data_IF_829945131776
#
_entry.id   IF_829945131776
#
_cell.length_a   1.000
_cell.length_b   1.000
_cell.length_c   1.000
_cell.angle_alpha   90.00
_cell.angle_beta   90.00
_cell.angle_gamma   90.00
#
_symmetry.space_group_name_H-M   'P 1'
#
loop_
_entity.id
_entity.type
_entity.pdbx_description
1 polymer ?
#
# COMPACT_ATOMS: atom_id res chain seq x y z
N UNK A 1 39.68 -28.91 -15.00
CA UNK A 1 39.85 -27.58 -13.67
C UNK A 1 39.09 -26.56 -14.09
N UNK A 2 37.81 -27.28 -14.44
CA UNK A 2 36.44 -26.30 -14.31
C UNK A 2 35.80 -26.64 -13.43
N UNK A 3 35.60 -27.96 -12.83
CA UNK A 3 34.89 -28.67 -11.09
C UNK A 3 34.49 -27.57 -10.39
N UNK A 4 36.07 -26.91 -9.69
CA UNK A 4 36.09 -26.53 -8.42
C UNK A 4 35.21 -25.23 -8.44
N UNK A 5 35.01 -24.48 -9.73
CA UNK A 5 34.58 -23.28 -9.31
C UNK A 5 32.87 -23.28 -9.53
N UNK A 6 32.36 -24.73 -9.97
CA UNK A 6 30.90 -24.68 -10.08
C UNK A 6 30.73 -25.25 -8.33
N UNK A 7 31.34 -25.94 -8.09
CA UNK A 7 31.10 -26.34 -6.52
C UNK A 7 30.53 -24.84 -5.41
N UNK A 8 31.80 -23.62 -6.30
CA UNK A 8 31.69 -22.57 -5.06
C UNK A 8 30.81 -22.17 -5.05
N UNK A 9 30.57 -21.95 -6.30
CA UNK A 9 29.06 -21.30 -6.94
C UNK A 9 27.54 -21.68 -5.83
N UNK A 10 27.24 -23.15 -5.93
CA UNK A 10 26.71 -23.58 -4.94
C UNK A 10 26.74 -23.47 -3.84
N UNK A 11 27.95 -23.89 -3.14
CA UNK A 11 27.73 -23.57 -1.76
C UNK A 11 27.74 -21.61 -1.37
N UNK A 12 28.28 -21.00 -2.18
CA UNK A 12 27.61 -19.41 -2.40
C UNK A 12 26.12 -19.44 -2.21
N UNK A 13 25.33 -20.21 -2.82
CA UNK A 13 24.02 -19.85 -3.00
C UNK A 13 23.43 -20.84 -2.23
N UNK A 14 23.29 -22.18 -1.76
CA UNK A 14 22.97 -22.45 -0.14
C UNK A 14 23.38 -21.56 1.47
N UNK A 15 24.37 -21.03 1.30
CA UNK A 15 24.69 -20.15 2.07
C UNK A 15 23.84 -19.06 2.13
N UNK A 16 23.47 -18.28 0.94
CA UNK A 16 22.71 -17.02 0.65
C UNK A 16 21.46 -17.66 1.15
N UNK A 17 20.85 -18.94 1.03
CA UNK A 17 19.42 -19.03 1.02
C UNK A 17 19.42 -19.05 2.25
N UNK A 18 20.28 -19.52 3.17
CA UNK A 18 19.93 -19.88 4.87
C UNK A 18 20.05 -18.48 5.08
N UNK A 19 21.27 -17.20 4.86
CA UNK A 19 21.16 -16.01 5.37
C UNK A 19 19.60 -15.21 5.21
N UNK A 20 19.22 -15.67 3.98
CA UNK A 20 17.80 -14.97 3.58
C UNK A 20 16.60 -15.43 4.84
N UNK A 21 16.43 -16.05 5.44
CA UNK A 21 16.24 -16.22 6.35
C UNK A 21 16.08 -15.49 7.59
N UNK A 22 16.95 -14.53 7.68
CA UNK A 22 17.38 -13.49 9.26
C UNK A 22 17.77 -12.25 9.01
N UNK A 23 17.52 -11.51 8.17
CA UNK A 23 17.66 -9.91 8.24
C UNK A 23 17.96 -9.37 7.03
N UNK A 24 17.61 -8.03 6.45
CA UNK A 24 17.66 -7.54 5.41
C UNK A 24 18.94 -6.25 5.27
N UNK A 25 19.47 -5.98 6.50
CA UNK A 25 20.69 -5.05 6.76
C UNK A 25 22.05 -6.23 6.28
N UNK A 26 21.72 -7.64 6.50
CA UNK A 26 23.12 -8.46 5.60
C UNK A 26 22.91 -8.23 4.33
N UNK A 27 22.30 -8.24 3.35
CA UNK A 27 21.99 -8.18 2.31
C UNK A 27 22.48 -7.30 1.26
N UNK A 28 22.62 -5.83 1.85
CA UNK A 28 23.33 -4.85 0.99
C UNK A 28 25.10 -4.65 0.93
N UNK A 29 25.49 -4.86 2.73
CA UNK A 29 26.86 -5.36 2.70
C UNK A 29 27.38 -6.43 1.48
N UNK A 30 26.45 -7.18 1.86
CA UNK A 30 26.76 -8.55 0.89
C UNK A 30 27.09 -8.21 -0.85
N UNK A 31 25.93 -7.73 -0.81
CA UNK A 31 25.64 -6.70 -2.46
C UNK A 31 27.09 -6.22 -3.07
N UNK A 32 27.80 -5.51 -2.07
CA UNK A 32 29.34 -4.35 -2.14
C UNK A 32 29.88 -5.45 -2.26
N UNK A 33 30.25 -6.50 -1.13
CA UNK A 33 31.64 -7.57 -1.41
C UNK A 33 31.24 -7.95 -2.23
N UNK A 34 30.68 -8.32 -3.16
CA UNK A 34 30.14 -9.87 -4.14
C UNK A 34 30.35 -8.72 -4.98
N UNK A 35 29.78 -7.31 -5.65
CA UNK A 35 30.16 -6.67 -6.75
C UNK A 35 32.18 -6.45 -7.02
N UNK A 36 32.87 -6.32 -5.99
CA UNK A 36 34.42 -6.18 -5.87
C UNK A 36 34.98 -7.67 -6.59
N UNK A 37 34.58 -8.67 -6.23
CA UNK A 37 35.33 -9.99 -6.63
C UNK A 37 34.79 -10.41 -7.83
N UNK A 38 34.11 -9.67 -8.64
CA UNK A 38 33.30 -9.93 -9.86
C UNK A 38 33.81 -8.49 -10.83
N UNK A 39 34.38 -7.54 -10.37
CA UNK A 39 35.10 -7.05 -11.34
C UNK A 39 35.94 -7.23 -12.22
N UNK A 40 36.44 -8.43 -11.89
CA UNK A 40 38.03 -8.53 -12.91
C UNK A 40 37.53 -10.09 -13.83
N UNK A 41 36.07 -10.23 -13.79
CA UNK A 41 35.55 -11.58 -14.57
C UNK A 41 34.82 -11.95 -15.59
N UNK A 42 33.51 -10.80 -16.03
CA UNK A 42 33.24 -10.30 -17.06
C UNK A 42 31.77 -9.46 -16.80
N UNK A 43 31.79 -8.32 -18.06
CA UNK A 43 31.20 -6.85 -17.85
C UNK A 43 29.71 -7.51 -18.28
N UNK A 44 29.59 -8.47 -19.06
CA UNK A 44 28.22 -8.97 -19.40
C UNK A 44 27.83 -9.79 -18.58
N UNK A 45 27.95 -10.42 -17.70
CA UNK A 45 27.64 -11.43 -16.45
C UNK A 45 27.02 -11.06 -15.16
N UNK A 46 27.70 -9.68 -14.90
CA UNK A 46 27.25 -8.39 -13.69
C UNK A 46 25.84 -8.43 -14.44
N UNK A 47 25.76 -7.59 -15.64
CA UNK A 47 24.51 -7.22 -16.10
C UNK A 47 23.36 -8.18 -15.78
N UNK A 48 23.82 -9.06 -16.50
CA UNK A 48 22.68 -10.22 -16.45
C UNK A 48 22.27 -10.92 -15.25
N UNK A 49 23.38 -11.05 -14.14
CA UNK A 49 23.04 -11.43 -12.57
C UNK A 49 22.28 -9.78 -11.88
N UNK A 50 22.82 -8.64 -12.19
CA UNK A 50 22.29 -7.63 -12.10
C UNK A 50 20.74 -7.50 -12.22
N UNK A 51 20.22 -8.06 -13.35
CA UNK A 51 18.79 -7.79 -13.80
C UNK A 51 18.23 -8.56 -13.34
N UNK A 52 18.55 -9.94 -13.12
CA UNK A 52 18.01 -11.22 -12.34
C UNK A 52 17.99 -10.82 -10.77
N UNK A 53 18.92 -10.34 -10.08
CA UNK A 53 18.66 -9.38 -8.72
C UNK A 53 17.77 -8.63 -8.72
N UNK A 54 17.15 -7.83 -9.76
CA UNK A 54 16.67 -6.90 -9.51
C UNK A 54 15.29 -7.49 -10.42
N UNK A 55 15.24 -8.01 -10.44
CA UNK A 55 13.72 -9.24 -10.76
C UNK A 55 13.17 -10.07 -9.29
N UNK A 56 14.75 -10.43 -9.01
CA UNK A 56 13.60 -11.30 -7.59
C UNK A 56 13.73 -10.36 -6.63
N UNK A 57 14.59 -9.41 -6.50
CA UNK A 57 13.47 -8.27 -5.13
C UNK A 57 12.46 -7.62 -5.99
N UNK A 58 12.52 -7.00 -7.15
CA UNK A 58 10.42 -6.62 -7.54
C UNK A 58 9.56 -8.28 -7.26
N UNK A 59 10.34 -9.05 -7.48
CA UNK A 59 9.12 -10.53 -6.92
C UNK A 59 8.88 -10.50 -5.65
N UNK A 60 9.85 -10.09 -5.20
CA UNK A 60 9.49 -10.29 -3.27
C UNK A 60 8.80 -8.79 -2.53
N UNK A 61 9.06 -8.02 -3.04
CA UNK A 61 7.92 -6.56 -2.95
C UNK A 61 6.65 -6.93 -3.32
N UNK A 62 6.25 -7.88 -3.77
CA UNK A 62 4.86 -8.43 -4.32
C UNK A 62 3.98 -9.30 -3.44
N UNK A 63 4.76 -9.63 -2.16
CA UNK A 63 4.14 -10.47 -1.56
C UNK A 63 3.58 -9.64 -0.63
N UNK A 64 2.02 -9.70 -1.30
CA UNK A 64 1.15 -8.73 -0.37
C UNK A 64 1.27 -9.56 0.70
N UNK A 65 0.88 -8.23 1.75
CA UNK A 65 1.20 -8.57 3.37
C UNK A 65 -0.06 -9.61 3.01
N UNK A 66 0.01 -10.65 3.74
CA UNK A 66 -0.67 -11.86 3.81
C UNK A 66 -1.60 -11.75 5.42
N UNK A 67 -2.52 -11.31 5.09
CA UNK A 67 -3.73 -11.26 6.41
C UNK A 67 -4.27 -12.51 6.88
N UNK A 68 -3.86 -12.23 8.16
CA UNK A 68 -4.40 -13.12 8.73
C UNK A 68 -5.68 -14.05 8.45
N UNK A 69 -6.48 -13.41 8.28
CA UNK A 69 -7.92 -13.35 7.64
C UNK A 69 -7.90 -13.83 5.89
N UNK A 70 -7.40 -14.09 5.01
CA UNK A 70 -7.21 -13.64 3.96
C UNK A 70 -8.05 -15.19 3.27
N UNK A 71 -8.22 -15.87 3.73
CA UNK A 71 -9.36 -16.93 3.49
C UNK A 71 -10.64 -16.72 3.33
N UNK A 72 -11.17 -15.46 4.23
CA UNK A 72 -12.55 -14.49 3.75
C UNK A 72 -12.93 -14.18 3.15
N UNK A 73 -11.47 -13.27 2.31
CA UNK A 73 -11.63 -12.52 1.39
C UNK A 73 -12.06 -13.04 -0.11
N UNK A 74 -13.32 -12.68 -0.33
CA UNK A 74 -13.71 -13.08 -1.49
C UNK A 74 -13.75 -12.55 -2.63
N UNK A 75 -13.37 -11.53 -2.42
CA UNK A 75 -12.42 -10.89 -3.71
C UNK A 75 -11.35 -10.97 -4.47
N UNK A 76 -11.13 -11.02 -5.43
CA UNK A 76 -9.59 -11.11 -6.02
C UNK A 76 -8.46 -10.65 -5.09
N UNK A 77 -7.40 -11.42 -5.23
CA UNK A 77 -6.27 -11.61 -3.94
C UNK A 77 -5.71 -9.92 -4.87
N UNK A 78 -5.12 -9.97 -5.84
CA UNK A 78 -4.63 -8.81 -6.61
C UNK A 78 -5.07 -7.22 -6.78
N UNK A 79 -6.62 -7.27 -6.25
CA UNK A 79 -7.30 -5.90 -5.88
C UNK A 79 -7.03 -5.97 -4.78
N UNK A 80 -7.07 -6.66 -4.08
CA UNK A 80 -7.10 -6.14 -2.70
C UNK A 80 -5.22 -5.90 -2.48
N UNK A 81 -3.93 -6.68 -2.60
CA UNK A 81 -2.41 -6.56 -2.54
C UNK A 81 -2.25 -5.03 -2.96
N UNK A 82 -3.31 -4.95 -4.24
CA UNK A 82 -3.01 -3.34 -5.14
C UNK A 82 -3.34 -2.22 -4.23
N UNK A 83 -4.87 -2.74 -3.81
CA UNK A 83 -5.17 -1.19 -2.93
C UNK A 83 -4.67 -1.43 -1.39
N UNK A 84 -3.57 -2.45 -1.26
CA UNK A 84 -2.60 -2.55 -0.08
C UNK A 84 -1.36 -1.29 -0.31
N UNK A 85 -0.63 -2.22 -1.23
CA UNK A 85 0.55 -1.78 -1.94
C UNK A 85 0.38 0.25 -2.30
N UNK A 86 -0.88 0.75 -2.94
CA UNK A 86 -1.30 2.22 -3.04
C UNK A 86 -1.74 2.70 -1.72
N UNK A 87 -1.54 2.03 -0.73
CA UNK A 87 -1.73 2.67 0.80
C UNK A 87 -2.92 3.24 1.15
N UNK A 88 -4.20 2.42 0.18
CA UNK A 88 -5.73 3.05 0.46
C UNK A 88 -6.22 1.94 1.84
N UNK A 89 -5.81 1.26 1.51
CA UNK A 89 -5.97 -0.23 3.00
C UNK A 89 -5.15 -0.54 3.30
N UNK A 90 -4.86 -0.45 4.50
CA UNK A 90 -3.68 -0.97 5.63
C UNK A 90 -3.84 -2.40 6.36
N UNK A 91 -5.06 -2.55 6.42
CA UNK A 91 -5.57 -3.51 7.65
C UNK A 91 -5.54 -3.45 8.68
N UNK A 92 -5.97 -3.73 9.88
CA UNK A 92 -5.83 -3.34 11.12
C UNK A 92 -4.29 -3.80 11.95
N UNK A 93 -4.18 -3.59 13.16
CA UNK A 93 -3.20 -3.57 13.78
C UNK A 93 -2.89 -5.39 14.68
N UNK A 94 -4.03 -6.23 14.39
CA UNK A 94 -4.07 -7.17 14.65
C UNK A 94 -3.32 -8.44 13.49
N UNK A 95 -3.29 -7.79 12.26
CA UNK A 95 -2.88 -7.91 10.93
C UNK A 95 -4.08 -8.57 10.04
N UNK A 96 -5.14 -8.45 10.69
CA UNK A 96 -6.17 -9.18 10.01
C UNK A 96 -6.63 -7.35 8.93
N UNK A 97 -7.71 -7.82 7.96
CA UNK A 97 -8.00 -7.25 6.89
C UNK A 97 -9.86 -6.98 7.16
N UNK A 98 -10.22 -8.04 8.19
CA UNK A 98 -11.54 -7.76 8.07
C UNK A 98 -12.58 -7.64 6.97
N UNK A 99 -12.92 -8.57 6.19
CA UNK A 99 -13.28 -8.26 4.97
C UNK A 99 -15.05 -8.25 5.08
N UNK A 100 -15.62 -8.79 6.22
CA UNK A 100 -17.18 -8.46 6.79
C UNK A 100 -17.50 -7.45 7.58
N UNK A 101 -16.56 -6.38 7.73
CA UNK A 101 -16.14 -5.26 8.42
C UNK A 101 -17.19 -4.04 7.99
N UNK A 102 -17.47 -3.10 8.58
CA UNK A 102 -17.72 -2.06 8.33
C UNK A 102 -17.20 -0.76 8.27
N UNK A 103 -16.97 -0.15 6.83
CA UNK A 103 -16.39 1.01 6.59
C UNK A 103 -16.92 2.60 7.62
N UNK A 104 -16.92 2.96 7.91
CA UNK A 104 -17.33 4.10 8.24
C UNK A 104 -17.02 5.61 7.14
N UNK A 105 -18.14 6.67 7.55
CA UNK A 105 -17.89 7.59 6.49
C UNK A 105 -16.33 8.48 6.40
N UNK A 106 -15.86 8.34 7.26
CA UNK A 106 -14.68 9.18 8.04
C UNK A 106 -13.72 8.16 7.69
N UNK A 107 -13.46 7.05 7.39
CA UNK A 107 -12.64 5.83 6.34
C UNK A 107 -12.54 5.93 5.28
N UNK A 108 -13.81 5.79 4.37
CA UNK A 108 -14.07 6.04 2.88
C UNK A 108 -13.63 7.44 2.82
N UNK A 109 -13.64 8.52 3.60
CA UNK A 109 -13.00 10.14 3.14
C UNK A 109 -11.75 9.40 3.13
N UNK A 110 -10.72 8.96 4.02
CA UNK A 110 -9.62 8.52 3.62
C UNK A 110 -8.95 7.99 2.22
N UNK A 111 -9.52 6.89 2.37
CA UNK A 111 -9.44 5.82 1.43
C UNK A 111 -9.29 6.88 -0.13
N UNK A 112 -10.32 7.30 -0.30
CA UNK A 112 -11.16 7.96 -1.29
C UNK A 112 -9.42 9.69 -1.26
N UNK A 113 -8.87 10.32 -0.38
CA UNK A 113 -7.91 10.94 -0.02
C UNK A 113 -6.82 10.18 -0.63
N UNK A 114 -6.40 9.10 -0.48
CA UNK A 114 -5.25 8.12 -0.28
C UNK A 114 -5.15 8.01 -2.20
N UNK A 115 -6.22 7.50 -2.38
CA UNK A 115 -6.67 7.30 -3.86
C UNK A 115 -6.42 8.02 -5.13
N UNK A 116 -6.86 9.63 -4.50
CA UNK A 116 -6.67 10.41 -5.56
C UNK A 116 -5.09 11.49 -5.50
N UNK A 117 -4.64 11.32 -4.22
CA UNK A 117 -3.38 12.08 -3.79
C UNK A 117 -2.30 11.51 -3.79
N UNK A 118 -2.39 9.97 -3.38
CA UNK A 118 -1.16 9.11 -3.22
C UNK A 118 -0.66 9.15 -1.74
N UNK A 119 -0.98 10.23 -1.08
CA UNK A 119 -0.24 10.67 -0.46
C UNK A 119 -1.14 9.92 1.30
N UNK A 120 -0.84 9.92 2.65
CA UNK A 120 -1.14 9.38 3.57
C UNK A 120 -2.05 10.27 4.75
N UNK A 121 -1.17 11.46 4.63
CA UNK A 121 -1.83 12.46 5.38
C UNK A 121 -2.07 13.88 5.04
N UNK A 122 -3.40 14.27 5.46
CA UNK A 122 -4.09 15.28 5.07
C UNK A 122 -4.34 16.27 5.65
N UNK A 123 -3.41 16.61 7.01
CA UNK A 123 -2.74 17.59 7.60
C UNK A 123 -2.72 18.83 7.30
N UNK A 124 -2.35 19.04 5.65
CA UNK A 124 -2.72 20.68 5.52
C UNK A 124 -3.83 21.16 5.15
N UNK A 125 -4.53 19.94 5.30
CA UNK A 125 -6.57 20.41 5.19
C UNK A 125 -7.34 20.51 6.27
N UNK A 126 -6.41 20.57 7.80
CA UNK A 126 -7.01 20.56 9.20
C UNK A 126 -7.31 22.04 9.39
N UNK A 127 -6.55 22.90 8.74
CA UNK A 127 -7.51 24.51 9.10
C UNK A 127 -8.18 25.27 7.69
N UNK A 128 -8.71 24.15 6.85
CA UNK A 128 -9.70 24.36 5.79
C UNK A 128 -11.49 24.83 6.17
N UNK A 129 -11.75 25.69 5.08
CA UNK A 129 -13.22 26.16 6.05
C UNK A 129 -13.90 24.42 5.59
N UNK A 130 -14.85 24.47 6.26
CA UNK A 130 -16.03 23.63 6.14
C UNK A 130 -17.31 23.78 7.34
N UNK A 131 -18.24 23.48 6.76
CA UNK A 131 -19.69 23.69 7.24
C UNK A 131 -19.92 22.52 8.15
N UNK A 132 -19.22 21.34 8.65
CA UNK A 132 -19.49 20.70 9.68
C UNK A 132 -18.93 20.80 10.70
N UNK A 133 -19.84 20.59 11.81
CA UNK A 133 -18.77 20.80 13.60
C UNK A 133 -18.92 20.05 14.23
N UNK A 134 -18.77 18.58 13.38
CA UNK A 134 -18.78 17.48 14.47
C UNK A 134 -17.41 16.76 13.92
N UNK A 135 -17.00 17.48 13.05
CA UNK A 135 -15.27 16.94 12.80
C UNK A 135 -14.28 17.39 13.62
N UNK A 136 -14.41 18.52 14.19
CA UNK A 136 -13.40 19.14 15.45
C UNK A 136 -12.69 18.35 16.45
N UNK A 137 -11.61 18.05 16.23
CA UNK A 137 -10.72 17.30 16.74
C UNK A 137 -10.87 15.53 16.64
N UNK A 138 -11.15 15.29 15.16
CA UNK A 138 -11.54 14.19 14.98
C UNK A 138 -10.27 13.95 14.05
N UNK A 139 -9.77 12.50 13.91
CA UNK A 139 -8.67 12.02 13.32
C UNK A 139 -8.81 12.53 12.07
N UNK A 140 -10.28 12.28 11.12
CA UNK A 140 -10.24 12.36 9.59
C UNK A 140 -10.70 13.65 9.59
N UNK A 141 -10.32 14.89 10.28
CA UNK A 141 -11.00 16.32 10.12
C UNK A 141 -10.24 16.38 8.57
N UNK A 142 -9.12 16.51 8.11
CA UNK A 142 -8.66 17.03 6.93
C UNK A 142 -8.77 16.38 5.91
N UNK A 143 -8.92 14.79 5.95
CA UNK A 143 -9.63 13.87 4.81
C UNK A 143 -11.00 14.94 4.33
N UNK A 144 -11.80 14.62 5.40
CA UNK A 144 -13.52 15.18 4.71
C UNK A 144 -13.53 16.35 4.37
N UNK A 145 -12.68 17.31 5.55
CA UNK A 145 -12.57 18.70 4.40
C UNK A 145 -12.04 18.90 3.26
N UNK A 146 -10.81 18.08 2.88
CA UNK A 146 -10.38 18.30 1.18
C UNK A 146 -11.51 17.13 0.53
N UNK A 147 -12.43 16.20 1.11
CA UNK A 147 -13.24 15.81 0.28
C UNK A 147 -14.65 16.67 0.05
N UNK A 148 -14.72 16.91 0.69
CA UNK A 148 -15.79 18.30 0.81
C UNK A 148 -15.44 19.62 0.03
N UNK A 149 -14.30 20.09 0.20
CA UNK A 149 -14.10 21.05 -1.04
C UNK A 149 -14.25 20.24 -2.45
N UNK A 150 -13.94 19.63 -2.62
CA UNK A 150 -14.01 18.88 -4.16
C UNK A 150 -15.45 18.13 -4.53
N UNK A 151 -16.58 18.03 -3.80
CA UNK A 151 -17.61 18.02 -3.84
C UNK A 151 -17.87 16.59 -3.88
N UNK A 152 -17.25 15.93 -2.95
CA UNK A 152 -16.93 13.80 -3.26
C UNK A 152 -17.91 13.51 -2.63
N UNK A 153 -17.94 14.41 -1.11
CA UNK A 153 -18.86 14.11 -0.15
C UNK A 153 -19.97 14.92 0.36
N UNK A 154 -20.76 14.05 0.96
CA UNK A 154 -21.78 15.53 1.86
C UNK A 154 -22.32 14.87 2.74
N UNK A 155 -22.61 15.83 3.86
CA UNK A 155 -23.14 15.89 5.46
C UNK A 155 -24.63 15.18 4.92
N UNK A 156 -24.73 14.61 5.96
CA UNK A 156 -26.01 14.11 6.56
C UNK A 156 -27.15 15.32 6.46
N UNK A 157 -26.31 16.23 7.25
CA UNK A 157 -27.37 17.67 6.96
C UNK A 157 -26.22 18.57 6.48
N UNK A 158 -26.76 20.09 6.93
CA UNK A 158 -25.85 21.37 6.07
C UNK A 158 -24.33 20.96 7.29
N UNK A 159 -24.59 20.73 8.66
CA UNK A 159 -24.01 21.40 9.82
C UNK A 159 -23.17 19.93 10.33
N UNK A 160 -23.59 18.49 9.80
CA UNK A 160 -23.42 17.74 10.41
C UNK A 160 -22.54 16.62 9.58
N UNK A 161 -21.47 16.07 9.30
CA UNK A 161 -21.29 14.71 8.74
C UNK A 161 -21.34 13.08 9.16
N UNK A 162 -20.73 13.15 10.68
CA UNK A 162 -21.14 11.56 11.07
C UNK A 162 -20.43 11.06 10.89
N UNK A 163 -19.12 10.92 11.21
CA UNK A 163 -17.53 10.59 10.86
C UNK A 163 -17.78 8.92 10.95
N UNK A 164 -18.28 8.80 12.24
CA UNK A 164 -18.40 7.41 12.54
C UNK A 164 -19.78 6.35 12.41
N UNK A 165 -20.51 7.25 11.69
CA UNK A 165 -21.45 6.09 11.40
C UNK A 165 -21.07 5.76 9.91
N UNK A 166 -21.78 3.99 9.80
CA UNK A 166 -21.27 3.15 8.36
C UNK A 166 -21.89 3.94 7.47
N UNK A 167 -20.70 3.92 6.46
CA UNK A 167 -21.17 3.74 5.18
C UNK A 167 -22.16 3.29 4.22
N UNK A 168 -23.14 3.47 3.70
CA UNK A 168 -23.90 2.93 2.98
C UNK A 168 -23.48 2.81 2.11
N UNK A 169 -24.23 1.55 1.20
CA UNK A 169 -23.54 1.34 0.05
C UNK A 169 -23.87 2.42 -1.43
N UNK A 170 -25.12 2.47 -1.49
CA UNK A 170 -24.84 3.90 -1.76
C UNK A 170 -24.31 5.15 -2.12
N UNK A 171 -24.09 5.81 -0.75
CA UNK A 171 -23.22 6.66 -0.17
C UNK A 171 -21.62 6.20 -0.86
N UNK A 172 -21.58 5.12 -0.90
CA UNK A 172 -20.24 4.90 -1.08
C UNK A 172 -20.38 4.95 -2.82
N UNK A 173 -20.93 4.17 -3.09
CA UNK A 173 -21.12 4.39 -5.00
C UNK A 173 -21.21 6.12 -5.33
N UNK A 174 -21.64 6.69 -4.87
CA UNK A 174 -21.84 7.93 -4.99
C UNK A 174 -20.28 8.90 -4.75
N UNK A 175 -19.82 8.55 -3.78
CA UNK A 175 -18.40 8.94 -3.15
C UNK A 175 -17.31 8.32 -4.25
N UNK A 176 -17.54 7.65 -4.72
CA UNK A 176 -16.43 7.25 -5.53
C UNK A 176 -17.04 7.39 -7.21
N UNK A 177 -17.93 7.37 -7.84
CA UNK A 177 -18.23 8.29 -9.06
C UNK A 177 -18.01 9.41 -9.32
N UNK A 178 -18.14 10.36 -8.00
CA UNK A 178 -17.61 11.96 -8.26
C UNK A 178 -16.10 11.71 -8.29
N UNK A 179 -15.55 11.07 -7.38
CA UNK A 179 -14.00 10.54 -7.06
C UNK A 179 -13.32 10.33 -9.08
N UNK A 180 -14.36 9.70 -9.58
CA UNK A 180 -14.26 9.44 -10.72
C UNK A 180 -14.58 10.50 -11.77
N UNK A 181 -15.25 11.57 -11.47
CA UNK A 181 -15.20 12.88 -12.20
C UNK A 181 -16.52 12.79 -12.83
N UNK A 182 -17.58 11.76 -12.58
CA UNK A 182 -18.83 12.22 -12.96
C UNK A 182 -20.12 12.78 -11.98
N UNK A 183 -20.64 13.66 -12.53
CA UNK A 183 -21.21 14.06 -12.04
C UNK A 183 -22.57 13.67 -11.76
N UNK A 184 -23.17 13.80 -10.22
CA UNK A 184 -24.88 13.12 -10.03
C UNK A 184 -25.61 14.32 -10.43
N UNK A 185 -25.42 15.51 -10.54
CA UNK A 185 -26.04 16.43 -11.22
C UNK A 185 -26.90 16.22 -12.56
N UNK A 186 -26.68 15.51 -13.79
CA UNK A 186 -27.43 15.38 -14.83
C UNK A 186 -27.96 14.33 -15.16
#
# INVERSE_FOLDING_TARGET
MVSSHFIFIFYLFDVFLILFKSSYFCYFSFFIAYNTVLDSLYCNLKKILALVLAFACAFTMFAGAAFTDSADIKVDAEVVDTLVALGVVNGYDDGSFKPNGTVTRAEMAKMIYVLRTGKSDASAYNDDKTSFTDINGHWARGYIKYCQSLGIIAGKSNTKFVPNEKVSAQEAAKMLLVTLGYNAQK
#
